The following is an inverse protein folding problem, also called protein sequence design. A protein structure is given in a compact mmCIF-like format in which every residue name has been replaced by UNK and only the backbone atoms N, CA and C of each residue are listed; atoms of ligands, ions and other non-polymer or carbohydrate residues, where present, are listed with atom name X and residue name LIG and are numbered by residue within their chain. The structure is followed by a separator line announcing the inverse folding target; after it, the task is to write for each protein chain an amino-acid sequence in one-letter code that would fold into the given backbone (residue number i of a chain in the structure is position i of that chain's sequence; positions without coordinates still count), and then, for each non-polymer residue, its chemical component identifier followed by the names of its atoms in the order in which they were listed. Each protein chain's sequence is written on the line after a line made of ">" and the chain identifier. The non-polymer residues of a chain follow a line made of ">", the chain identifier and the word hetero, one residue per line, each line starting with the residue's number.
data_IF_284861064981
#
_entry.id   IF_284861064981
#
_cell.length_a   1.000
_cell.length_b   1.000
_cell.length_c   1.000
_cell.angle_alpha   90.00
_cell.angle_beta   90.00
_cell.angle_gamma   90.00
#
_symmetry.space_group_name_H-M   'P 1'
#
loop_
_entity.id
_entity.type
_entity.pdbx_description
1 polymer ?
#
# COMPACT_ATOMS: atom_id res chain seq x y z
N UNK A 1 -4.23 -21.74 9.11
CA UNK A 1 -4.60 -21.79 8.06
C UNK A 1 -6.15 -21.36 9.08
N UNK A 2 -7.07 -20.66 8.23
CA UNK A 2 -8.75 -20.51 8.27
C UNK A 2 -8.45 -18.84 8.33
N UNK A 3 -7.66 -18.16 7.62
CA UNK A 3 -7.79 -16.62 7.88
C UNK A 3 -9.37 -16.14 6.94
N UNK A 4 -9.93 -15.58 7.77
CA UNK A 4 -11.02 -14.82 7.63
C UNK A 4 -10.70 -13.46 6.80
N UNK A 5 -9.74 -12.95 7.14
CA UNK A 5 -9.46 -11.69 5.88
C UNK A 5 -7.92 -11.74 5.05
N UNK A 6 -8.01 -10.83 3.81
CA UNK A 6 -7.46 -10.74 3.03
C UNK A 6 -6.73 -9.47 3.17
N UNK A 7 -5.99 -8.81 4.05
CA UNK A 7 -5.80 -7.19 4.06
C UNK A 7 -4.39 -7.09 3.44
N UNK A 8 -5.07 -5.53 2.16
CA UNK A 8 -4.58 -5.41 1.12
C UNK A 8 -3.69 -3.74 1.38
N UNK A 9 -2.69 -3.88 0.82
CA UNK A 9 -1.88 -2.87 1.08
C UNK A 9 -2.21 -1.31 -0.42
N UNK A 10 -2.76 -1.92 -1.52
CA UNK A 10 -3.12 -1.33 -2.55
C UNK A 10 -3.62 0.03 -2.42
N UNK A 11 -3.72 0.93 -3.31
CA UNK A 11 -3.62 2.30 -3.72
C UNK A 11 -4.09 2.87 -5.00
N UNK A 12 -4.93 3.43 -5.18
CA UNK A 12 -5.90 3.75 -6.36
C UNK A 12 -5.61 5.35 -6.65
N UNK A 13 -5.02 6.07 -5.27
CA UNK A 13 -5.33 7.56 -5.60
C UNK A 13 -4.04 8.15 -6.55
N UNK A 14 -2.84 7.49 -5.67
CA UNK A 14 -1.25 7.92 -6.64
C UNK A 14 -0.89 7.23 -7.53
N UNK A 15 -1.07 8.17 -8.94
CA UNK A 15 -0.22 7.65 -10.05
C UNK A 15 -0.04 5.68 -10.21
N UNK A 16 -1.33 5.07 -10.08
CA UNK A 16 -0.83 3.80 -10.71
C UNK A 16 -0.81 3.16 -12.07
N UNK A 17 -1.95 3.78 -12.35
CA UNK A 17 -2.80 3.30 -13.85
C UNK A 17 -2.90 2.08 -13.68
N UNK A 18 -2.69 1.21 -12.46
CA UNK A 18 -2.92 -0.10 -12.78
C UNK A 18 -4.56 -0.51 -12.42
N UNK A 19 -5.33 -1.22 -13.36
CA UNK A 19 -6.50 -1.30 -13.12
C UNK A 19 -6.88 -2.16 -12.03
N UNK A 20 -6.48 -3.54 -11.93
CA UNK A 20 -6.36 -3.89 -10.54
C UNK A 20 -6.23 -3.46 -8.86
N UNK A 21 -6.45 -2.22 -9.02
CA UNK A 21 -5.90 -1.59 -7.54
C UNK A 21 -7.29 -0.94 -7.08
N UNK A 22 -8.45 -1.05 -8.13
CA UNK A 22 -10.18 -0.40 -8.28
C UNK A 22 -10.62 -0.92 -6.76
N UNK A 23 -11.76 -0.07 -6.61
CA UNK A 23 -12.74 -0.38 -5.69
C UNK A 23 -13.66 -1.33 -6.82
N UNK A 24 -13.71 -1.53 -7.88
CA UNK A 24 -14.43 -2.46 -8.79
C UNK A 24 -14.11 -3.43 -8.97
N UNK A 25 -12.74 -3.58 -8.82
CA UNK A 25 -11.47 -4.72 -9.55
C UNK A 25 -11.67 -5.55 -7.88
N UNK A 26 -11.55 -4.83 -7.02
CA UNK A 26 -11.90 -5.34 -5.48
C UNK A 26 -13.24 -6.07 -4.95
N UNK A 27 -14.32 -5.46 -5.66
CA UNK A 27 -15.39 -6.27 -5.54
C UNK A 27 -15.78 -7.29 -6.18
N UNK A 28 -15.19 -7.43 -7.41
CA UNK A 28 -14.88 -8.33 -8.28
C UNK A 28 -14.53 -9.21 -7.95
N UNK A 29 -13.42 -9.19 -7.36
CA UNK A 29 -12.56 -10.17 -6.63
C UNK A 29 -12.94 -10.52 -5.32
N UNK A 30 -14.06 -10.25 -4.67
CA UNK A 30 -14.42 -10.60 -3.58
C UNK A 30 -15.36 -11.16 -3.50
N UNK A 31 -16.06 -11.36 -4.89
CA UNK A 31 -17.56 -11.79 -5.22
C UNK A 31 -16.67 -13.52 -5.81
N UNK A 32 -15.85 -13.62 -6.47
CA UNK A 32 -15.04 -14.52 -6.99
C UNK A 32 -14.04 -15.31 -5.73
N UNK A 33 -13.83 -14.89 -4.67
CA UNK A 33 -13.50 -15.31 -3.59
C UNK A 33 -14.77 -16.16 -2.93
N UNK A 34 -15.38 -15.72 -3.23
CA UNK A 34 -16.82 -16.07 -2.08
C UNK A 34 -17.34 -17.53 -3.40
N UNK A 35 -16.95 -17.69 -4.66
CA UNK A 35 -17.28 -19.11 -5.36
C UNK A 35 -16.06 -19.49 -5.43
N UNK A 36 -14.62 -19.52 -5.53
CA UNK A 36 -13.72 -20.57 -5.58
C UNK A 36 -14.04 -21.31 -4.78
N UNK A 37 -14.13 -21.14 -3.80
CA UNK A 37 -13.68 -22.71 -2.74
C UNK A 37 -14.90 -22.95 -2.25
N UNK A 38 -14.76 -24.27 -1.18
CA UNK A 38 -15.99 -25.02 -0.68
C UNK A 38 -16.45 -23.88 0.60
N UNK A 39 -15.26 -23.76 1.12
CA UNK A 39 -15.18 -22.49 2.39
C UNK A 39 -16.09 -21.38 2.10
N UNK A 40 -15.88 -20.56 0.93
CA UNK A 40 -16.66 -19.80 0.58
C UNK A 40 -18.19 -19.80 0.07
N UNK A 41 -18.03 -20.91 -0.57
CA UNK A 41 -19.68 -21.86 -0.88
C UNK A 41 -20.46 -21.59 0.06
N UNK A 42 -19.72 -22.33 1.27
CA UNK A 42 -20.53 -22.44 2.81
C UNK A 42 -20.65 -21.07 3.52
N UNK A 43 -19.93 -19.91 2.79
CA UNK A 43 -20.16 -18.38 3.56
C UNK A 43 -19.14 -17.99 4.63
N UNK A 44 -18.09 -18.86 4.05
CA UNK A 44 -17.01 -18.48 5.41
C UNK A 44 -15.46 -18.07 3.90
N UNK A 45 -15.90 -17.26 2.73
CA UNK A 45 -14.81 -16.51 2.55
C UNK A 45 -13.98 -15.89 2.95
N UNK A 46 -12.95 -15.31 3.00
CA UNK A 46 -12.19 -14.16 3.24
C UNK A 46 -12.66 -12.65 2.73
N UNK A 47 -12.97 -11.98 3.62
CA UNK A 47 -13.00 -10.95 3.49
C UNK A 47 -11.89 -10.13 3.21
N UNK A 48 -12.05 -9.15 1.74
CA UNK A 48 -10.87 -8.13 1.08
C UNK A 48 -10.88 -7.15 2.04
N UNK A 49 -9.90 -6.52 2.51
CA UNK A 49 -9.78 -5.46 3.37
C UNK A 49 -9.02 -4.69 2.86
N UNK A 50 -8.95 -3.54 1.83
CA UNK A 50 -8.05 -2.92 1.34
C UNK A 50 -7.92 -1.27 1.59
N UNK A 51 -7.94 -0.44 2.82
CA UNK A 51 -7.71 0.45 3.73
C UNK A 51 -7.28 1.64 3.23
N UNK A 52 -6.31 1.10 2.77
CA UNK A 52 -5.24 2.33 2.27
C UNK A 52 -6.05 2.90 0.10
N UNK A 53 -6.65 1.90 0.29
CA UNK A 53 -7.33 2.31 -1.35
C UNK A 53 -7.39 3.61 -2.20
N UNK A 54 -7.79 4.37 -1.09
CA UNK A 54 -8.99 5.76 -1.12
C UNK A 54 -7.52 6.44 -0.34
N UNK A 55 -6.43 6.56 0.35
CA UNK A 55 -5.84 7.44 1.21
C UNK A 55 -4.64 7.93 0.09
N UNK A 56 -4.54 9.22 0.27
CA UNK A 56 -3.42 9.82 -0.22
C UNK A 56 -1.56 9.70 0.22
N UNK A 57 -0.75 9.52 -0.42
CA UNK A 57 0.63 8.98 0.67
C UNK A 57 0.84 9.62 1.94
N UNK A 58 0.52 10.82 1.69
CA UNK A 58 0.99 11.77 3.13
C UNK A 58 -0.30 11.32 4.47
N UNK A 59 -1.57 11.15 4.20
CA UNK A 59 -2.25 10.32 4.73
C UNK A 59 -1.79 8.86 5.22
N UNK A 60 -1.42 7.72 4.52
CA UNK A 60 -0.56 6.71 4.65
C UNK A 60 0.15 7.20 5.53
N UNK A 61 1.51 8.28 5.19
CA UNK A 61 2.44 8.16 6.40
C UNK A 61 2.03 8.68 7.65
N UNK A 62 0.98 9.85 7.85
CA UNK A 62 0.58 10.31 9.09
C UNK A 62 -0.08 9.02 10.01
N UNK A 63 -0.58 8.46 9.48
CA UNK A 63 -1.58 6.96 10.19
C UNK A 63 0.34 5.97 10.49
N UNK A 64 0.95 5.86 9.41
CA UNK A 64 2.56 5.03 10.04
C UNK A 64 3.08 6.10 10.90
N UNK A 65 3.01 6.88 11.28
CA UNK A 65 3.95 7.80 12.35
C UNK A 65 3.01 7.49 13.28
N UNK A 66 1.39 7.63 13.90
CA UNK A 66 0.74 7.69 14.59
C UNK A 66 0.81 6.13 15.10
N UNK A 67 1.00 4.99 14.63
CA UNK A 67 1.68 3.73 14.62
C UNK A 67 2.07 3.29 15.37
N UNK A 68 3.01 4.16 15.44
CA UNK A 68 4.62 3.76 15.57
C UNK A 68 5.42 2.77 14.15
N UNK A 69 5.26 3.05 13.10
CA UNK A 69 6.18 2.06 12.17
C UNK A 69 7.40 2.39 12.29
N UNK A 70 8.25 1.71 12.08
CA UNK A 70 9.66 1.87 11.98
C UNK A 70 9.56 2.19 10.19
N UNK A 71 9.51 3.09 9.82
CA UNK A 71 9.41 3.72 8.22
C UNK A 71 10.73 3.88 7.94
N UNK A 72 12.00 4.09 8.08
CA UNK A 72 13.08 3.68 7.89
C UNK A 72 13.70 2.83 7.71
N UNK A 73 12.77 1.23 7.98
CA UNK A 73 13.54 -0.32 8.00
C UNK A 73 12.43 -0.24 6.71
N UNK A 74 11.27 0.61 5.86
CA UNK A 74 10.59 0.05 4.72
C UNK A 74 11.24 0.19 3.62
N UNK A 75 10.83 -0.04 2.71
CA UNK A 75 11.55 -0.12 1.32
C UNK A 75 10.43 0.30 0.14
N UNK A 76 10.68 1.72 -1.02
CA UNK A 76 9.62 1.95 -2.24
C UNK A 76 10.59 1.61 -3.03
N UNK A 77 11.94 2.16 -2.85
CA UNK A 77 12.78 2.49 -4.45
C UNK A 77 12.52 1.28 -5.45
N UNK A 78 12.33 1.67 -6.94
CA UNK A 78 12.25 0.96 -7.66
C UNK A 78 13.59 0.52 -8.52
N UNK A 79 14.90 1.02 -7.57
CA UNK A 79 16.79 1.31 -8.19
C UNK A 79 17.27 -0.29 -7.63
N UNK A 80 16.65 -0.59 -6.31
CA UNK A 80 17.25 -1.39 -5.66
C UNK A 80 18.29 -0.95 -4.67
N UNK A 81 19.61 -1.45 -4.60
CA UNK A 81 20.47 -0.63 -3.87
C UNK A 81 20.57 -1.37 -1.95
N UNK A 82 21.51 -0.53 -1.67
CA UNK A 82 21.66 -0.32 -0.30
C UNK A 82 20.85 0.59 0.35
N UNK A 83 20.55 1.86 -0.24
CA UNK A 83 19.59 3.02 0.06
C UNK A 83 18.61 3.19 -1.29
N UNK A 84 17.30 4.50 -0.79
CA UNK A 84 16.69 4.37 -1.45
C UNK A 84 17.20 5.67 -2.65
N UNK A 85 17.04 5.26 -3.95
CA UNK A 85 17.94 6.47 -4.93
C UNK A 85 17.46 7.93 -4.60
N UNK A 86 16.30 8.26 -4.47
CA UNK A 86 15.34 9.59 -4.53
C UNK A 86 15.31 10.26 -5.46
N UNK A 87 15.78 9.31 -6.67
CA UNK A 87 15.47 9.74 -7.97
C UNK A 87 14.41 8.89 -8.84
N UNK A 88 14.32 7.53 -8.41
CA UNK A 88 12.78 7.08 -9.64
C UNK A 88 11.74 7.81 -8.38
N UNK A 89 10.76 7.50 -9.59
CA UNK A 89 8.91 7.97 -9.10
C UNK A 89 8.74 7.47 -7.80
N UNK A 90 8.70 6.56 -7.59
CA UNK A 90 8.32 5.77 -5.81
C UNK A 90 9.01 6.78 -4.75
N UNK A 91 10.28 6.70 -4.83
CA UNK A 91 10.97 7.60 -4.03
C UNK A 91 10.63 9.13 -3.78
N UNK A 92 10.28 9.84 -5.09
CA UNK A 92 10.06 11.01 -5.02
C UNK A 92 8.24 11.50 -4.65
N UNK A 93 6.89 9.72 -4.76
CA UNK A 93 6.05 10.42 -4.53
C UNK A 93 6.67 10.16 -2.29
N UNK A 94 7.03 8.91 -2.08
CA UNK A 94 7.20 8.75 -0.90
C UNK A 94 7.80 10.25 -0.06
N UNK A 95 8.71 10.30 -0.99
CA UNK A 95 9.47 11.32 -0.26
C UNK A 95 8.79 12.84 -0.14
N UNK A 96 8.03 13.15 -1.19
CA UNK A 96 7.02 14.42 -0.98
C UNK A 96 5.68 14.10 0.12
N UNK A 97 5.15 13.10 0.22
CA UNK A 97 4.56 12.96 1.34
C UNK A 97 5.17 12.43 3.07
N UNK A 98 6.39 12.54 3.10
CA UNK A 98 7.13 12.17 4.23
C UNK A 98 7.48 13.74 4.23
N UNK A 99 7.92 14.67 3.39
CA UNK A 99 8.10 16.39 3.56
C UNK A 99 6.90 17.41 4.16
N UNK A 100 5.86 16.63 3.62
CA UNK A 100 4.16 17.30 4.01
C UNK A 100 3.73 17.15 5.25
N UNK A 101 3.90 15.78 5.68
CA UNK A 101 4.16 14.88 6.86
C UNK A 101 5.04 15.24 8.03
N UNK A 102 5.64 16.51 7.67
CA UNK A 102 6.59 17.41 8.43
C UNK A 102 7.89 16.25 8.82
N UNK A 103 8.16 15.30 8.12
CA UNK A 103 9.41 13.86 8.55
C UNK A 103 10.45 14.01 7.61
N UNK A 104 11.03 15.47 7.19
CA UNK A 104 12.16 15.68 5.83
C UNK A 104 13.36 14.52 6.61
N UNK A 105 13.37 14.50 7.57
CA UNK A 105 14.35 13.68 8.51
C UNK A 105 14.41 12.00 7.56
N UNK A 106 13.31 11.31 7.36
CA UNK A 106 13.01 10.16 6.42
C UNK A 106 12.93 10.31 5.17
N UNK A 107 13.45 10.60 4.64
CA UNK A 107 13.53 11.32 2.90
C UNK A 107 14.56 10.38 2.60
N UNK A 108 14.25 10.04 1.36
CA UNK A 108 15.85 9.34 0.87
C UNK A 108 16.85 10.30 0.35
N UNK A 109 18.44 9.97 0.79
CA UNK A 109 19.46 10.68 0.72
C UNK A 109 19.68 10.33 -0.60
N UNK A 110 19.96 11.40 -1.79
CA UNK A 110 20.36 11.11 -3.26
C UNK A 110 21.53 10.55 -3.27
N UNK A 111 21.41 9.26 -3.61
CA UNK A 111 22.78 8.78 -3.90
C UNK A 111 23.78 9.82 -4.90
N UNK A 112 24.81 10.10 -4.34
CA UNK A 112 25.66 10.77 -5.41
C UNK A 112 26.17 9.83 -6.39
#
# INVERSE_FOLDING_TARGET
>A
RGAERLVLGVNAVDYSGYPDCRPDYLEAFQNLAALASKAGREGHAPTLWAPLVSWTKTRIVEEALRLNVPIQQTWSCYSGGTSPCGLCDSCRIRDAALQEAGRPDLCSHASR
#
